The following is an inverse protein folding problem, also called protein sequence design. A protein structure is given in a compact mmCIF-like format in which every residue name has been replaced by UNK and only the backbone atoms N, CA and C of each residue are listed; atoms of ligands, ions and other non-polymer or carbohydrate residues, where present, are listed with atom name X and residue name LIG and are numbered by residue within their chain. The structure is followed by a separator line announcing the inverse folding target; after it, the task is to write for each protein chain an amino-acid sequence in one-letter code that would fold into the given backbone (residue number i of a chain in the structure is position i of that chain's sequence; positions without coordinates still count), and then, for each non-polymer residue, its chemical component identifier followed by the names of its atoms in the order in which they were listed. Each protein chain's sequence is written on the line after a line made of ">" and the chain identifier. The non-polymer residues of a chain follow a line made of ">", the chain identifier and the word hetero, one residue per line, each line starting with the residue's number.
data_IF_225726281764
#
_entry.id   IF_225726281764
#
_cell.length_a   1.000
_cell.length_b   1.000
_cell.length_c   1.000
_cell.angle_alpha   90.00
_cell.angle_beta   90.00
_cell.angle_gamma   90.00
#
_symmetry.space_group_name_H-M   'P 1'
#
loop_
_entity.id
_entity.type
_entity.pdbx_description
1 polymer ?
#
# COMPACT_ATOMS: atom_id res chain seq x y z
N UNK A 1 19.83 11.75 5.59
CA UNK A 1 19.21 10.59 5.51
C UNK A 1 17.88 10.22 5.89
N UNK A 2 16.90 10.02 4.97
CA UNK A 2 15.57 9.73 5.43
C UNK A 2 15.22 8.29 6.01
N UNK A 3 14.85 8.06 7.24
CA UNK A 3 14.17 6.46 7.33
C UNK A 3 13.13 5.88 6.76
N UNK A 4 12.54 6.88 6.26
CA UNK A 4 11.64 6.28 5.13
C UNK A 4 11.76 6.65 3.81
N UNK A 5 12.86 6.44 2.79
CA UNK A 5 12.61 6.64 1.65
C UNK A 5 11.60 5.99 0.62
N UNK A 6 11.84 5.94 -0.70
CA UNK A 6 11.03 5.27 -2.01
C UNK A 6 11.80 3.84 -1.77
N UNK A 7 12.90 3.75 -2.06
CA UNK A 7 13.36 2.32 -1.71
C UNK A 7 13.56 1.77 -0.04
N UNK A 8 12.60 2.03 0.42
CA UNK A 8 12.63 1.52 1.85
C UNK A 8 12.53 0.06 1.87
N UNK A 9 12.86 -0.99 2.31
CA UNK A 9 12.38 -2.71 2.57
C UNK A 9 12.74 -3.18 1.06
N UNK A 10 13.50 -2.28 -0.09
CA UNK A 10 13.80 -3.05 -1.06
C UNK A 10 15.35 -3.11 -1.30
N UNK A 11 16.40 -4.18 -0.98
CA UNK A 11 17.22 -4.33 -0.71
C UNK A 11 18.55 -5.09 -2.30
N UNK A 12 17.48 -4.78 -3.14
CA UNK A 12 18.16 -4.82 -4.64
C UNK A 12 17.62 -4.31 -5.71
N UNK A 13 18.64 -4.44 -7.24
CA UNK A 13 17.78 -3.79 -8.56
C UNK A 13 16.08 -4.53 -8.52
N UNK A 14 16.43 -5.73 -8.26
CA UNK A 14 15.37 -6.44 -8.97
C UNK A 14 13.80 -6.29 -8.15
N UNK A 15 14.23 -6.23 -6.91
CA UNK A 15 13.01 -6.05 -6.10
C UNK A 15 12.21 -4.10 -6.16
N UNK A 16 13.71 -3.43 -6.45
CA UNK A 16 12.98 -2.13 -6.97
C UNK A 16 11.92 -1.56 -7.96
N UNK A 17 12.91 -2.60 -9.11
CA UNK A 17 12.20 -2.70 -10.53
C UNK A 17 10.79 -4.17 -10.52
N UNK A 18 10.62 -4.99 -9.73
CA UNK A 18 9.49 -5.61 -9.44
C UNK A 18 8.36 -4.85 -8.77
N UNK A 19 8.41 -3.69 -7.93
CA UNK A 19 7.98 -2.95 -6.97
C UNK A 19 7.40 -1.67 -7.70
N UNK A 20 8.20 -1.25 -8.01
CA UNK A 20 8.03 0.45 -9.19
C UNK A 20 7.52 -0.04 -10.21
N UNK A 21 7.61 -1.16 -11.10
CA UNK A 21 7.28 -0.80 -12.70
C UNK A 21 6.03 -1.92 -12.56
N UNK A 22 5.76 -2.58 -11.85
CA UNK A 22 4.47 -3.56 -11.74
C UNK A 22 3.67 -3.37 -10.62
N UNK A 23 3.83 -3.51 -9.09
CA UNK A 23 3.68 -3.63 -7.92
C UNK A 23 2.51 -2.39 -7.81
N UNK A 24 3.19 -1.60 -7.53
CA UNK A 24 3.22 -0.05 -7.17
C UNK A 24 1.88 0.43 -7.64
N UNK A 25 1.21 -0.18 -8.82
CA UNK A 25 0.04 0.48 -9.10
C UNK A 25 -1.26 -0.19 -9.56
N UNK A 26 -0.80 -1.56 -8.85
CA UNK A 26 -1.82 -2.70 -8.47
C UNK A 26 -3.42 -2.00 -8.17
N UNK A 27 -4.40 -2.27 -7.94
CA UNK A 27 -5.45 -2.42 -6.59
C UNK A 27 -4.87 -2.81 -5.67
N UNK A 28 -5.73 -2.88 -4.63
CA UNK A 28 -6.05 -3.18 -3.26
C UNK A 28 -7.17 -4.20 -3.47
N UNK A 29 -7.01 -5.62 -2.98
CA UNK A 29 -8.26 -6.53 -3.06
C UNK A 29 -8.14 -6.64 -1.74
N UNK A 30 -9.03 -6.56 -1.01
CA UNK A 30 -9.12 -6.55 0.87
C UNK A 30 -10.52 -7.79 0.80
N UNK A 31 -9.46 -8.79 0.65
CA UNK A 31 -10.89 -9.59 0.86
C UNK A 31 -11.17 -10.08 2.25
N UNK A 32 -10.19 -9.62 2.74
CA UNK A 32 -10.68 -10.00 4.63
C UNK A 32 -10.03 -8.77 5.07
N UNK A 33 -11.19 -8.34 5.62
CA UNK A 33 -11.00 -6.99 6.76
C UNK A 33 -11.93 -7.14 8.10
N UNK A 34 -11.89 -5.97 8.84
CA UNK A 34 -12.27 -5.91 10.23
C UNK A 34 -12.53 -4.30 10.07
N UNK A 35 -12.90 -3.41 8.62
CA UNK A 35 -13.65 -2.07 8.95
C UNK A 35 -15.38 -2.30 9.29
N UNK A 36 -15.67 -1.21 9.91
CA UNK A 36 -16.53 -1.40 10.51
C UNK A 36 -17.14 -0.73 9.32
N UNK A 37 -18.51 -1.15 9.41
CA UNK A 37 -19.55 -1.13 7.73
C UNK A 37 -20.23 -0.10 7.67
N UNK A 38 -20.48 0.33 8.87
CA UNK A 38 -21.04 1.91 9.63
C UNK A 38 -20.33 2.68 9.22
N UNK A 39 -19.21 3.42 9.54
CA UNK A 39 -18.54 4.25 9.30
C UNK A 39 -18.15 4.12 7.43
N UNK A 40 -17.79 3.52 6.77
CA UNK A 40 -17.91 3.34 5.41
C UNK A 40 -19.44 3.52 4.83
N UNK A 41 -20.41 3.38 5.46
CA UNK A 41 -22.00 3.56 5.17
C UNK A 41 -21.87 5.22 5.00
N UNK A 42 -21.77 5.62 6.05
CA UNK A 42 -21.83 7.22 6.81
C UNK A 42 -20.87 8.21 6.04
N UNK A 43 -19.57 7.26 5.26
CA UNK A 43 -18.25 8.07 4.83
C UNK A 43 -18.15 9.22 6.27
N UNK A 44 -17.70 8.79 7.15
CA UNK A 44 -17.08 8.93 8.52
C UNK A 44 -15.78 9.92 8.49
N UNK A 45 -15.93 10.99 8.63
CA UNK A 45 -15.10 11.99 8.87
C UNK A 45 -14.25 12.22 10.28
N UNK A 46 -12.81 12.09 10.08
CA UNK A 46 -11.61 12.06 11.23
C UNK A 46 -11.75 13.24 11.20
#
# INVERSE_FOLDING_TARGET
>A
MSLMGKNSLLTNEWGKKLFFDYAKGMPIIDYHCHLVPKEIYENKNY
#
